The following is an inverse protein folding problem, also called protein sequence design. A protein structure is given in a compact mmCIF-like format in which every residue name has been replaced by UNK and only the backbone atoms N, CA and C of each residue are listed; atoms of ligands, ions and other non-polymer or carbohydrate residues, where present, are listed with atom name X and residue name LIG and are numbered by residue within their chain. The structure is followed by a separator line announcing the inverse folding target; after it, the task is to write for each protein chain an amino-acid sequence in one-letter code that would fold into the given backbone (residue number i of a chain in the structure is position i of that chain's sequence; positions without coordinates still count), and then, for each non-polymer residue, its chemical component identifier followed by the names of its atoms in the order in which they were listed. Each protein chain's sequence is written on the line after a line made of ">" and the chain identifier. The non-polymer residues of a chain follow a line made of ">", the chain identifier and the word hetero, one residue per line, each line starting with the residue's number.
data_IF_179063214545
#
_entry.id   IF_179063214545
#
_cell.length_a   1.000
_cell.length_b   1.000
_cell.length_c   1.000
_cell.angle_alpha   90.00
_cell.angle_beta   90.00
_cell.angle_gamma   90.00
#
_symmetry.space_group_name_H-M   'P 1'
#
loop_
_entity.id
_entity.type
_entity.pdbx_description
1 polymer ?
#
# COMPACT_ATOMS: atom_id res chain seq x y z
N UNK A 1 6.36 15.97 28.65
CA UNK A 1 5.10 16.31 28.56
C UNK A 1 4.80 15.65 27.07
N UNK A 2 3.86 14.82 27.42
CA UNK A 2 3.49 14.11 25.92
C UNK A 2 2.80 15.46 25.02
N UNK A 3 2.80 14.93 23.71
CA UNK A 3 2.30 16.08 22.55
C UNK A 3 2.26 14.85 21.79
N UNK A 4 0.91 15.33 21.37
CA UNK A 4 0.16 15.01 19.89
C UNK A 4 0.14 15.56 18.64
N UNK A 5 0.63 15.45 17.56
CA UNK A 5 0.71 15.96 16.51
C UNK A 5 0.51 15.40 14.86
N UNK A 6 -0.45 16.85 14.19
CA UNK A 6 -0.59 15.66 12.85
C UNK A 6 -0.15 16.33 11.40
N UNK A 7 1.19 17.38 11.64
CA UNK A 7 1.70 17.70 10.56
C UNK A 7 2.89 17.39 10.40
N UNK A 8 3.34 17.58 8.83
CA UNK A 8 5.01 17.51 9.04
C UNK A 8 5.87 18.83 9.64
N UNK A 9 5.17 19.67 8.91
CA UNK A 9 5.92 20.93 10.05
C UNK A 9 5.83 21.19 11.58
N UNK A 10 4.09 20.69 12.02
CA UNK A 10 4.31 20.65 13.80
C UNK A 10 5.60 19.89 14.31
N UNK A 11 6.34 18.25 13.22
CA UNK A 11 6.39 17.23 13.63
C UNK A 11 8.28 18.32 13.27
N UNK A 12 8.33 19.15 12.33
CA UNK A 12 9.55 19.56 12.13
C UNK A 12 9.93 20.37 13.94
N UNK A 13 8.81 21.22 13.63
CA UNK A 13 9.59 22.32 15.16
C UNK A 13 9.40 21.23 16.55
N UNK A 14 8.52 20.51 16.67
CA UNK A 14 8.97 19.66 17.69
C UNK A 14 10.16 18.90 18.25
N UNK A 15 11.07 18.28 17.06
CA UNK A 15 11.74 17.65 16.90
C UNK A 15 13.12 18.36 16.58
N UNK A 16 13.39 19.87 16.04
CA UNK A 16 13.87 20.91 15.85
C UNK A 16 14.84 20.68 17.17
N UNK A 17 13.92 20.66 18.57
CA UNK A 17 14.76 21.41 19.52
C UNK A 17 15.17 20.15 20.54
N UNK A 18 15.05 19.03 20.17
CA UNK A 18 15.43 17.77 20.44
C UNK A 18 15.02 16.65 20.57
N UNK A 19 14.84 15.82 20.11
CA UNK A 19 14.36 14.19 20.07
C UNK A 19 13.83 13.70 21.34
N UNK A 20 12.75 13.69 21.34
CA UNK A 20 11.80 12.93 22.68
C UNK A 20 12.59 11.70 23.10
N UNK A 21 12.48 11.32 24.32
CA UNK A 21 13.15 9.57 24.73
C UNK A 21 12.11 8.61 23.40
N UNK A 22 10.70 8.63 23.71
CA UNK A 22 10.45 7.75 22.75
C UNK A 22 9.38 9.20 21.85
N UNK A 23 9.07 8.68 20.62
CA UNK A 23 8.54 9.14 19.51
C UNK A 23 7.54 8.18 18.87
N UNK A 24 6.39 8.29 18.37
CA UNK A 24 5.26 7.29 17.88
C UNK A 24 4.52 7.71 16.52
N UNK A 25 4.61 7.41 15.32
CA UNK A 25 4.62 7.74 14.22
C UNK A 25 3.39 6.77 14.08
N UNK A 26 1.71 7.04 13.83
CA UNK A 26 0.68 6.54 12.80
C UNK A 26 0.22 6.47 11.94
N UNK A 27 -0.17 6.33 11.23
CA UNK A 27 -1.15 6.36 10.16
C UNK A 27 -1.78 5.66 9.06
N UNK A 28 -2.88 5.90 8.07
CA UNK A 28 -3.62 5.02 7.38
C UNK A 28 -2.16 5.11 5.92
N UNK A 29 -1.49 6.02 5.98
CA UNK A 29 -1.02 6.31 4.58
C UNK A 29 0.50 5.78 4.84
N UNK A 30 0.66 4.77 4.31
CA UNK A 30 2.06 4.26 4.49
C UNK A 30 3.46 5.27 3.94
N UNK A 31 2.97 6.17 2.88
CA UNK A 31 4.26 7.24 2.19
C UNK A 31 4.27 8.16 3.37
N UNK A 32 3.27 8.83 4.06
CA UNK A 32 3.48 9.90 5.01
C UNK A 32 3.97 9.52 6.16
N UNK A 33 3.78 7.54 6.51
CA UNK A 33 4.23 7.40 7.90
C UNK A 33 6.35 7.47 7.65
N UNK A 34 6.38 6.75 6.59
CA UNK A 34 7.74 6.62 6.45
C UNK A 34 8.31 8.48 5.88
N UNK A 35 7.48 9.19 5.02
CA UNK A 35 8.00 10.28 5.22
C UNK A 35 8.44 11.11 6.43
N UNK A 36 7.42 10.90 7.73
CA UNK A 36 7.61 11.76 8.81
C UNK A 36 8.84 10.74 9.68
N UNK A 37 9.16 9.17 9.41
CA UNK A 37 9.90 8.75 9.87
C UNK A 37 11.77 8.86 9.52
N UNK A 38 11.34 9.63 8.13
CA UNK A 38 12.77 10.27 7.54
C UNK A 38 13.25 11.40 7.80
N UNK A 39 12.08 11.92 7.99
CA UNK A 39 12.24 13.61 8.79
C UNK A 39 13.34 13.40 10.26
N UNK A 40 12.10 12.40 11.25
CA UNK A 40 12.88 11.91 12.04
C UNK A 40 14.17 11.40 12.34
N UNK A 41 14.52 10.28 11.49
CA UNK A 41 16.14 9.67 10.93
C UNK A 41 17.20 11.13 10.50
N UNK A 42 16.25 11.95 9.43
CA UNK A 42 17.67 12.64 9.46
C UNK A 42 17.70 14.09 10.65
N UNK A 43 16.96 14.11 11.30
CA UNK A 43 16.85 15.22 12.67
C UNK A 43 18.11 13.96 13.56
N UNK A 44 17.71 12.92 14.19
CA UNK A 44 18.49 12.31 14.74
C UNK A 44 20.09 12.46 14.51
N UNK A 45 20.53 11.90 12.86
CA UNK A 45 21.44 11.98 12.37
C UNK A 45 22.33 13.80 12.86
N UNK A 46 21.59 14.26 12.96
CA UNK A 46 22.12 16.19 12.95
C UNK A 46 22.09 16.02 14.52
N UNK A 47 21.19 15.50 15.24
CA UNK A 47 21.85 15.76 16.14
C UNK A 47 22.88 14.58 16.91
N UNK A 48 24.03 14.06 16.27
CA UNK A 48 24.51 12.91 16.81
C UNK A 48 24.33 11.52 17.39
N UNK A 49 22.91 11.01 16.88
CA UNK A 49 22.47 9.72 16.58
C UNK A 49 23.56 9.07 15.36
N UNK A 50 24.24 8.47 15.38
CA UNK A 50 24.92 8.44 14.03
C UNK A 50 24.49 6.68 14.10
N UNK A 51 24.22 6.19 15.26
CA UNK A 51 23.85 4.37 14.94
C UNK A 51 22.36 4.64 15.18
N UNK A 52 22.06 3.50 13.92
CA UNK A 52 20.44 2.84 13.82
C UNK A 52 20.22 1.86 13.99
N UNK A 53 19.70 1.39 15.04
CA UNK A 53 19.23 -0.19 14.74
C UNK A 53 17.60 -0.25 14.35
N UNK A 54 17.46 -1.49 13.72
CA UNK A 54 16.12 -1.42 12.81
C UNK A 54 15.44 -2.69 13.94
N UNK A 55 14.41 -3.00 14.52
CA UNK A 55 13.95 -3.57 15.16
C UNK A 55 11.90 -3.72 14.50
N UNK A 56 12.11 -5.14 14.03
CA UNK A 56 10.29 -5.52 13.05
C UNK A 56 10.01 -6.08 14.36
N UNK A 57 8.64 -5.38 14.45
CA UNK A 57 7.99 -5.92 15.68
C UNK A 57 6.50 -6.66 14.52
N UNK A 58 6.73 -8.33 14.86
CA UNK A 58 5.67 -9.03 14.61
C UNK A 58 4.62 -9.49 15.61
N UNK A 59 4.16 -10.73 15.21
CA UNK A 59 3.22 -11.25 16.00
C UNK A 59 3.46 -12.48 16.74
N UNK A 60 5.16 -12.36 17.12
CA UNK A 60 5.67 -13.46 17.89
C UNK A 60 6.54 -12.50 18.80
N UNK A 61 6.35 -10.80 18.91
CA UNK A 61 7.12 -9.90 19.83
C UNK A 61 7.83 -10.68 21.09
N UNK A 62 8.84 -10.62 21.38
CA UNK A 62 8.94 -11.10 23.16
C UNK A 62 10.15 -9.71 23.37
N UNK A 63 9.34 -9.28 24.45
CA UNK A 63 10.03 -8.11 25.51
C UNK A 63 11.52 -8.37 25.74
N UNK A 64 11.96 -9.57 25.43
CA UNK A 64 13.75 -9.64 25.68
C UNK A 64 14.33 -8.79 24.54
N UNK A 65 14.05 -9.09 22.85
CA UNK A 65 14.43 -8.48 22.25
C UNK A 65 14.55 -7.24 22.30
N UNK A 66 13.26 -6.17 22.93
CA UNK A 66 13.31 -4.93 22.90
C UNK A 66 14.68 -4.25 23.97
N UNK A 67 14.71 -4.94 25.26
CA UNK A 67 15.31 -4.94 26.18
C UNK A 67 16.97 -5.36 25.59
N UNK A 68 16.80 -6.09 24.75
CA UNK A 68 18.27 -6.70 24.61
C UNK A 68 18.55 -5.18 23.37
N UNK A 69 17.84 -5.12 22.53
CA UNK A 69 18.40 -4.06 21.26
C UNK A 69 18.72 -2.81 22.07
N UNK A 70 18.24 -2.39 23.49
CA UNK A 70 18.12 -1.14 24.52
C UNK A 70 19.46 -1.27 25.32
N UNK A 71 19.80 -2.14 25.50
CA UNK A 71 20.90 -2.51 26.21
C UNK A 71 22.27 -2.81 25.77
N UNK A 72 22.33 -3.20 24.42
CA UNK A 72 23.53 -3.57 23.49
C UNK A 72 24.08 -2.64 23.42
N UNK A 73 25.60 -2.29 23.94
CA UNK A 73 26.81 -1.04 24.14
C UNK A 73 27.18 -1.20 22.89
N UNK A 74 27.08 -0.03 21.86
CA UNK A 74 27.91 0.81 20.68
C UNK A 74 29.27 0.31 20.82
N UNK A 75 30.08 -0.36 20.11
CA UNK A 75 31.78 -0.29 20.54
C UNK A 75 31.95 1.34 19.41
N UNK A 76 31.24 1.56 18.66
CA UNK A 76 31.53 2.83 17.72
C UNK A 76 30.38 3.83 17.81
N UNK A 77 29.42 4.28 18.27
CA UNK A 77 28.57 4.86 18.29
C UNK A 77 28.22 5.24 19.74
N UNK A 78 28.52 6.85 20.30
CA UNK A 78 28.27 7.22 21.80
C UNK A 78 26.09 7.61 21.09
N UNK A 79 25.57 7.90 20.56
CA UNK A 79 24.78 7.62 21.00
C UNK A 79 23.50 7.10 19.26
N UNK A 80 22.65 6.91 19.73
CA UNK A 80 21.66 5.58 18.93
C UNK A 80 20.40 5.90 18.80
N UNK A 81 19.41 5.95 17.72
CA UNK A 81 18.20 5.67 17.52
C UNK A 81 17.59 3.91 17.04
N UNK A 82 16.85 3.79 17.63
CA UNK A 82 16.34 2.89 17.66
C UNK A 82 14.51 2.62 17.27
N UNK A 83 15.15 2.01 15.83
CA UNK A 83 14.29 2.21 15.09
C UNK A 83 12.72 0.88 15.05
N UNK A 84 11.80 1.44 15.69
CA UNK A 84 10.60 -0.28 16.11
C UNK A 84 9.93 0.19 15.25
N UNK A 85 9.44 -0.89 14.17
CA UNK A 85 8.44 -0.76 13.47
C UNK A 85 7.61 -2.47 13.45
N UNK A 86 6.24 -1.95 13.57
CA UNK A 86 5.19 -2.41 13.61
C UNK A 86 4.37 -2.76 12.86
N UNK A 87 4.24 -4.37 12.39
CA UNK A 87 4.17 -4.45 10.88
C UNK A 87 2.76 -5.38 11.56
N UNK A 88 2.16 -5.36 13.30
CA UNK A 88 1.00 -5.69 13.95
C UNK A 88 0.45 -4.57 14.38
N UNK A 89 -0.93 -4.79 14.95
CA UNK A 89 -1.72 -4.26 15.75
C UNK A 89 -0.75 -4.09 17.27
N UNK A 90 -0.46 -2.74 17.42
CA UNK A 90 0.39 -2.86 19.14
C UNK A 90 -0.80 -3.72 20.26
N UNK A 91 0.56 -3.98 20.86
CA UNK A 91 0.03 -5.31 22.38
C UNK A 91 -0.41 -4.58 23.40
N UNK A 92 -0.63 -4.70 24.05
CA UNK A 92 -0.53 -4.51 25.82
C UNK A 92 1.02 -4.57 26.65
N UNK A 93 1.24 -5.77 25.69
CA UNK A 93 2.58 -6.22 26.13
C UNK A 93 3.63 -5.24 25.86
N UNK A 94 3.74 -5.13 24.74
CA UNK A 94 4.45 -3.71 23.92
C UNK A 94 4.33 -2.24 24.46
N UNK A 95 3.17 -2.01 24.51
CA UNK A 95 3.03 -0.76 25.44
C UNK A 95 3.18 -0.97 27.08
N UNK A 96 3.79 -1.91 27.72
CA UNK A 96 3.99 -2.48 29.05
C UNK A 96 5.97 -1.90 28.89
N UNK A 97 6.20 -2.93 28.02
CA UNK A 97 7.57 -2.77 27.64
C UNK A 97 8.86 -1.39 27.47
N UNK A 98 7.51 -0.83 26.68
CA UNK A 98 8.04 0.67 26.70
C UNK A 98 7.58 1.52 27.32
N UNK A 99 6.89 1.22 28.50
CA UNK A 99 6.60 2.44 29.59
C UNK A 99 7.75 1.81 30.50
N UNK A 100 8.26 1.06 30.64
CA UNK A 100 9.26 -0.02 31.83
C UNK A 100 10.56 0.19 31.17
N UNK A 101 10.52 0.36 30.31
CA UNK A 101 11.96 1.11 29.56
C UNK A 101 12.06 2.52 29.53
N UNK A 102 11.27 3.48 29.34
CA UNK A 102 11.26 4.82 29.34
C UNK A 102 12.07 5.28 30.21
N UNK A 103 11.83 5.46 31.57
CA UNK A 103 13.05 5.79 32.53
C UNK A 103 14.00 5.41 32.92
N UNK A 104 14.61 4.36 31.61
CA UNK A 104 15.76 3.20 32.04
C UNK A 104 16.72 3.68 30.90
N UNK A 105 16.09 4.60 29.72
CA UNK A 105 17.06 4.74 28.65
C UNK A 105 18.06 6.31 29.22
N UNK A 106 19.05 5.93 28.68
CA UNK A 106 20.02 7.16 28.97
C UNK A 106 19.93 8.41 27.80
N UNK A 107 20.41 9.45 27.87
CA UNK A 107 20.22 10.61 27.22
C UNK A 107 21.21 9.93 25.78
N UNK A 108 21.62 9.40 25.64
CA UNK A 108 22.12 9.08 23.85
C UNK A 108 21.69 7.80 23.11
N UNK A 109 20.00 7.35 23.97
CA UNK A 109 19.03 6.37 23.67
C UNK A 109 17.83 7.10 23.11
N UNK A 110 17.11 6.86 21.71
CA UNK A 110 15.98 7.63 21.09
C UNK A 110 15.46 5.84 20.59
N UNK A 111 13.75 5.98 20.92
CA UNK A 111 13.15 5.19 20.55
C UNK A 111 12.48 6.26 19.40
N UNK A 112 12.40 5.49 17.95
CA UNK A 112 11.40 5.85 17.24
C UNK A 112 10.32 4.84 17.23
N UNK A 113 8.84 4.43 16.82
CA UNK A 113 7.68 3.58 16.81
C UNK A 113 7.09 4.16 15.45
N UNK A 114 6.70 3.13 14.31
CA UNK A 114 6.17 3.06 13.31
C UNK A 114 4.87 2.48 13.40
N UNK A 115 3.80 2.52 12.96
CA UNK A 115 2.94 2.08 12.98
C UNK A 115 1.96 2.30 11.92
N UNK A 116 0.77 1.44 11.79
CA UNK A 116 -0.36 1.44 10.78
C UNK A 116 -1.34 2.33 11.74
N UNK A 117 -2.45 2.88 11.09
CA UNK A 117 -3.66 3.71 12.22
C UNK A 117 -3.67 3.17 13.30
N UNK A 118 -3.36 4.00 14.42
CA UNK A 118 -3.95 3.46 16.01
C UNK A 118 -5.89 3.76 16.12
N UNK A 119 -6.64 2.47 16.05
CA UNK A 119 -8.02 2.73 16.48
C UNK A 119 -8.40 3.29 17.80
N UNK A 120 -9.55 3.52 18.24
CA UNK A 120 -9.90 4.09 19.02
C UNK A 120 -9.37 3.33 20.47
N UNK A 121 -10.20 2.14 19.52
CA UNK A 121 -10.16 1.26 21.07
C UNK A 121 -8.64 0.97 21.51
N UNK A 122 -7.51 0.96 20.98
CA UNK A 122 -5.96 1.03 21.18
C UNK A 122 -5.63 1.95 21.99
N UNK A 123 -5.99 3.30 21.04
CA UNK A 123 -5.71 4.66 21.82
C UNK A 123 -6.29 5.24 23.90
N UNK A 124 -7.27 4.37 23.66
CA UNK A 124 -8.27 4.68 24.84
C UNK A 124 -7.67 3.68 25.88
N UNK A 125 -7.02 2.37 25.36
CA UNK A 125 -6.25 1.85 26.61
C UNK A 125 -5.35 2.66 27.71
N UNK A 126 -5.36 1.96 29.50
CA UNK A 126 -4.63 2.84 29.94
C UNK A 126 -3.05 2.72 29.78
N UNK A 127 -2.39 1.85 29.30
CA UNK A 127 -1.18 1.30 28.80
C UNK A 127 -0.62 2.95 27.41
N UNK A 128 -1.70 2.61 26.44
CA UNK A 128 -1.68 3.80 25.32
C UNK A 128 -1.50 4.88 26.45
N UNK A 129 -2.57 5.59 27.27
CA UNK A 129 -2.82 6.98 27.78
C UNK A 129 -1.83 6.98 28.62
N UNK A 130 -1.14 6.30 29.29
CA UNK A 130 0.06 6.45 30.05
C UNK A 130 1.15 6.75 29.16
N UNK A 131 1.68 5.82 28.07
CA UNK A 131 3.04 6.10 26.82
C UNK A 131 2.59 7.65 26.50
N UNK A 132 1.23 8.14 26.09
CA UNK A 132 1.11 9.27 25.25
C UNK A 132 1.17 10.30 26.21
N UNK A 133 1.09 10.88 27.20
CA UNK A 133 1.91 11.36 28.29
C UNK A 133 3.52 11.75 28.69
N UNK A 134 4.10 10.62 27.77
CA UNK A 134 5.58 10.89 28.01
C UNK A 134 6.45 11.00 26.38
N UNK A 135 5.23 10.60 25.66
CA UNK A 135 5.84 10.66 24.43
C UNK A 135 5.29 11.69 23.31
N UNK A 136 5.84 12.20 22.06
CA UNK A 136 5.43 12.30 21.11
C UNK A 136 5.02 11.75 19.91
N UNK A 137 3.48 11.93 20.16
CA UNK A 137 2.68 11.07 18.78
C UNK A 137 2.53 12.19 17.79
N UNK A 138 2.70 11.28 16.66
CA UNK A 138 2.57 12.10 15.46
C UNK A 138 1.45 11.19 14.90
N UNK A 139 0.21 11.54 14.15
CA UNK A 139 -1.02 10.68 13.75
C UNK A 139 -0.84 11.66 12.13
N UNK A 140 -0.38 10.71 11.19
CA UNK A 140 -0.41 11.32 9.99
C UNK A 140 -2.00 11.71 9.41
N UNK A 141 -2.16 12.56 8.62
CA UNK A 141 -3.40 12.50 7.94
C UNK A 141 -3.79 11.52 6.85
N UNK A 142 -5.16 11.53 7.03
CA UNK A 142 -5.90 10.69 5.67
C UNK A 142 -5.97 11.36 4.95
N UNK A 143 -5.33 10.86 3.45
CA UNK A 143 -5.64 11.40 2.53
C UNK A 143 -7.04 11.08 1.52
N UNK A 144 -8.15 11.68 1.08
CA UNK A 144 -9.11 11.50 0.87
C UNK A 144 -8.97 11.22 -0.92
N UNK A 145 -9.74 11.01 -1.51
CA UNK A 145 -9.82 11.19 -2.77
C UNK A 145 -9.63 13.07 -3.22
N UNK A 146 -10.99 13.41 -2.78
CA UNK A 146 -11.46 14.85 -2.94
C UNK A 146 -10.49 15.80 -2.37
N UNK A 147 -9.19 15.19 -1.44
CA UNK A 147 -7.87 15.69 -1.22
C UNK A 147 -7.02 15.65 -1.75
N UNK A 148 -6.76 14.46 -2.57
CA UNK A 148 -5.69 13.89 -3.33
C UNK A 148 -5.29 14.86 -4.65
N UNK A 149 -5.91 16.06 -5.36
CA UNK A 149 -5.67 16.56 -6.54
C UNK A 149 -4.77 17.74 -5.58
N UNK A 150 -5.42 18.16 -4.34
CA UNK A 150 -4.34 19.45 -3.58
C UNK A 150 -3.31 19.10 -3.28
N UNK A 151 -3.38 17.78 -2.81
CA UNK A 151 -1.90 17.22 -2.13
C UNK A 151 -1.01 17.26 -3.39
N UNK A 152 -1.39 16.24 -4.47
CA UNK A 152 -0.42 16.44 -6.05
C UNK A 152 0.13 18.05 -5.95
N UNK A 153 -1.15 18.95 -6.34
CA UNK A 153 -0.42 20.33 -6.67
C UNK A 153 0.69 21.02 -5.35
N UNK A 154 0.66 20.33 -4.32
CA UNK A 154 1.49 21.09 -3.34
C UNK A 154 3.12 20.37 -3.13
N UNK A 155 2.74 18.92 -3.52
CA UNK A 155 3.98 18.50 -4.49
C UNK A 155 4.74 18.37 -5.13
N UNK A 156 3.85 18.69 -6.16
CA UNK A 156 4.59 19.58 -7.46
C UNK A 156 5.22 21.25 -7.56
N UNK A 157 4.46 21.99 -6.81
CA UNK A 157 5.25 23.15 -6.23
C UNK A 157 6.41 23.23 -5.36
N UNK A 158 6.68 21.69 -4.58
CA UNK A 158 7.89 21.72 -3.91
C UNK A 158 9.19 21.65 -5.34
N UNK A 159 8.80 21.04 -6.24
CA UNK A 159 9.67 20.80 -7.12
C UNK A 159 9.80 22.23 -8.67
N UNK A 160 8.79 23.29 -7.71
CA UNK A 160 8.74 24.18 -8.59
C UNK A 160 8.03 24.07 -10.16
N UNK A 161 7.26 22.96 -10.23
CA UNK A 161 5.96 22.84 -11.24
C UNK A 161 4.71 23.32 -10.45
N UNK A 162 3.84 23.14 -12.08
CA UNK A 162 3.00 23.53 -11.88
C UNK A 162 1.99 22.91 -12.60
N UNK A 163 0.18 22.21 -12.18
CA UNK A 163 -0.08 21.49 -13.19
C UNK A 163 -1.68 22.99 -13.13
N UNK A 164 -2.28 22.31 -14.61
CA UNK A 164 -3.73 22.77 -14.62
C UNK A 164 -4.42 22.08 -14.11
N UNK A 165 -5.78 22.28 -13.75
CA UNK A 165 -6.76 21.28 -13.26
C UNK A 165 -6.81 20.16 -13.84
N UNK A 166 -7.01 20.11 -15.20
CA UNK A 166 -7.16 18.81 -16.24
C UNK A 166 -6.03 17.92 -15.83
N UNK A 167 -4.72 18.50 -15.41
CA UNK A 167 -3.68 17.75 -15.53
C UNK A 167 -3.44 16.85 -14.04
N UNK A 168 -4.12 17.95 -12.91
CA UNK A 168 -4.44 17.30 -11.32
C UNK A 168 -5.41 16.29 -11.88
N UNK A 169 -6.28 16.43 -12.32
CA UNK A 169 -7.51 15.49 -12.33
C UNK A 169 -7.20 14.23 -13.33
N UNK A 170 -6.26 14.10 -14.62
CA UNK A 170 -5.44 13.21 -15.06
C UNK A 170 -4.79 11.95 -13.95
N UNK A 171 -3.51 12.87 -13.10
CA UNK A 171 -2.70 12.68 -12.28
C UNK A 171 -3.42 11.57 -11.26
N UNK A 172 -4.46 12.10 -10.82
CA UNK A 172 -5.31 11.84 -9.58
C UNK A 172 -6.28 10.44 -10.02
N UNK A 173 -6.61 10.22 -11.29
CA UNK A 173 -7.72 9.54 -11.84
C UNK A 173 -6.50 8.22 -12.45
N UNK A 174 -5.15 8.71 -12.62
CA UNK A 174 -4.01 7.20 -12.75
C UNK A 174 -3.66 6.92 -11.90
N UNK A 175 -3.55 7.76 -10.59
CA UNK A 175 -3.10 6.76 -9.23
C UNK A 175 -4.33 6.09 -8.39
N UNK A 176 -5.55 6.41 -8.72
CA UNK A 176 -6.93 5.72 -8.38
C UNK A 176 -6.77 5.94 -6.92
N UNK A 177 -6.68 6.64 -6.67
CA UNK A 177 -6.32 7.33 -4.77
C UNK A 177 -5.07 6.50 -4.02
N UNK A 178 -4.54 6.26 -4.92
CA UNK A 178 -2.47 5.57 -3.87
C UNK A 178 -1.94 6.76 -3.96
N UNK A 179 -1.51 7.14 -2.91
CA UNK A 179 -0.95 8.13 -2.20
C UNK A 179 0.76 8.09 -2.65
N UNK A 180 1.24 6.51 -2.84
CA UNK A 180 2.46 6.07 -3.44
C UNK A 180 2.40 6.23 -4.91
N UNK A 181 1.48 5.70 -5.62
CA UNK A 181 1.93 5.83 -6.79
C UNK A 181 1.57 7.25 -7.62
N UNK A 182 0.89 7.99 -6.87
CA UNK A 182 0.59 9.42 -7.19
C UNK A 182 2.22 10.58 -6.52
N UNK A 183 2.98 10.20 -5.31
CA UNK A 183 4.19 10.48 -5.20
C UNK A 183 5.42 10.02 -5.99
N UNK A 184 5.17 8.69 -6.69
CA UNK A 184 6.21 7.96 -7.61
C UNK A 184 6.20 8.86 -9.20
N UNK A 185 4.35 9.05 -9.48
CA UNK A 185 4.57 9.96 -10.39
C UNK A 185 5.14 11.48 -10.72
N UNK A 186 4.83 12.13 -9.54
CA UNK A 186 5.41 13.38 -9.36
C UNK A 186 6.91 13.54 -9.39
N UNK A 187 7.59 12.06 -9.12
CA UNK A 187 8.89 12.00 -9.02
C UNK A 187 9.51 12.28 -10.42
N UNK A 188 8.89 11.18 -10.92
CA UNK A 188 8.89 11.43 -12.51
C UNK A 188 8.62 12.54 -13.54
N UNK A 189 7.92 13.05 -12.79
CA UNK A 189 7.62 14.06 -13.52
C UNK A 189 8.67 15.44 -13.36
N UNK A 190 9.10 15.83 -12.08
CA UNK A 190 10.48 15.78 -11.51
C UNK A 190 11.52 16.01 -12.37
N UNK A 191 12.46 14.46 -12.25
CA UNK A 191 13.16 13.99 -13.49
C UNK A 191 13.30 14.29 -14.82
N UNK A 192 11.85 14.14 -15.71
CA UNK A 192 11.89 14.46 -17.03
C UNK A 192 11.44 15.90 -17.62
N UNK A 193 10.63 16.69 -16.67
CA UNK A 193 10.01 17.59 -16.82
C UNK A 193 11.04 19.32 -16.31
N UNK A 194 11.27 19.92 -16.89
CA UNK A 194 11.59 21.13 -16.26
C UNK A 194 10.78 21.96 -15.00
N UNK A 195 10.84 22.28 -14.42
CA UNK A 195 10.29 23.76 -13.73
C UNK A 195 9.50 24.39 -14.51
N UNK A 196 7.92 24.83 -14.17
CA UNK A 196 6.93 25.45 -14.55
C UNK A 196 5.82 25.20 -15.17
N UNK A 197 4.96 25.46 -15.53
CA UNK A 197 4.03 24.80 -16.32
C UNK A 197 4.22 23.14 -16.71
N UNK A 198 3.25 22.28 -16.22
CA UNK A 198 3.05 20.98 -16.96
C UNK A 198 2.63 20.71 -18.12
N UNK A 199 3.02 20.29 -19.42
CA UNK A 199 2.30 19.87 -20.98
C UNK A 199 1.55 19.26 -20.46
N UNK A 200 0.37 18.92 -20.90
CA UNK A 200 -0.76 17.73 -20.38
C UNK A 200 -0.75 16.26 -21.29
N UNK A 201 -0.29 16.59 -22.79
CA UNK A 201 0.64 15.56 -23.23
C UNK A 201 1.40 15.16 -22.75
N UNK A 202 2.89 15.70 -22.46
CA UNK A 202 3.73 15.00 -21.78
C UNK A 202 3.79 14.59 -20.04
N UNK A 203 3.14 15.27 -19.31
CA UNK A 203 2.01 14.42 -18.45
C UNK A 203 1.64 12.81 -18.81
N UNK A 204 0.38 12.92 -19.54
CA UNK A 204 -0.14 11.70 -20.07
C UNK A 204 0.82 10.85 -20.51
N UNK A 205 2.00 11.11 -20.87
CA UNK A 205 2.64 10.09 -21.81
C UNK A 205 3.46 9.63 -20.15
N UNK A 206 4.32 10.62 -19.24
CA UNK A 206 4.79 9.72 -17.99
C UNK A 206 4.48 9.57 -16.68
N UNK A 207 3.24 10.16 -16.79
CA UNK A 207 1.94 8.59 -15.75
C UNK A 207 1.25 7.82 -16.43
N UNK A 208 1.27 7.57 -17.57
CA UNK A 208 1.05 6.11 -18.20
C UNK A 208 2.83 5.48 -17.98
N UNK A 209 2.70 5.03 -16.90
CA UNK A 209 3.94 3.85 -17.10
C UNK A 209 3.26 2.82 -17.89
N UNK A 210 3.36 2.79 -19.06
CA UNK A 210 2.62 1.93 -20.31
C UNK A 210 2.35 0.72 -19.87
N UNK A 211 2.78 -0.07 -19.60
CA UNK A 211 2.97 -1.43 -18.74
C UNK A 211 2.31 -1.39 -17.68
N UNK A 212 2.07 -0.84 -16.71
CA UNK A 212 1.42 -0.89 -15.55
C UNK A 212 -0.48 -0.25 -15.72
N UNK A 213 -0.21 0.90 -16.52
CA UNK A 213 -1.73 1.40 -16.78
C UNK A 213 -2.46 0.34 -17.66
N UNK A 214 -1.57 -0.61 -18.80
CA UNK A 214 -1.93 -1.79 -19.98
C UNK A 214 -2.82 -2.65 -18.98
N UNK A 215 -1.52 -3.55 -17.81
CA UNK A 215 -2.05 -4.03 -17.04
C UNK A 215 -3.94 -4.15 -16.36
N UNK A 216 -3.83 -2.58 -15.64
CA UNK A 216 -5.17 -2.30 -14.71
C UNK A 216 -6.15 -2.42 -16.39
N UNK A 217 -5.99 -1.78 -17.23
CA UNK A 217 -6.83 -1.35 -18.70
C UNK A 217 -7.23 -2.52 -19.13
N UNK A 218 -6.11 -3.67 -18.87
CA UNK A 218 -6.59 -5.13 -19.19
C UNK A 218 -7.25 -5.59 -18.86
N UNK A 219 -7.49 -6.18 -17.47
CA UNK A 219 -8.21 -6.15 -16.26
C UNK A 219 -9.74 -5.95 -15.95
N UNK A 220 -9.47 -4.61 -16.42
CA UNK A 220 -10.92 -3.54 -16.47
C UNK A 220 -11.52 -4.04 -17.80
N UNK A 221 -11.23 -4.34 -18.68
CA UNK A 221 -11.63 -4.91 -20.19
C UNK A 221 -12.15 -6.08 -20.26
N UNK A 222 -11.63 -7.18 -19.13
CA UNK A 222 -12.14 -8.37 -18.79
C UNK A 222 -13.64 -8.11 -17.84
N UNK A 223 -13.39 -7.35 -16.99
CA UNK A 223 -14.59 -7.11 -16.15
C UNK A 223 -15.22 -6.25 -16.34
N UNK A 224 -15.36 -5.51 -17.69
CA UNK A 224 -16.07 -4.67 -18.63
C UNK A 224 -17.48 -6.08 -19.41
N UNK A 225 -16.68 -7.22 -19.56
CA UNK A 225 -17.06 -7.94 -20.64
C UNK A 225 -16.85 -7.99 -21.94
N UNK A 226 -15.26 -7.55 -21.96
CA UNK A 226 -14.81 -6.77 -23.28
C UNK A 226 -13.99 -8.25 -23.87
N UNK A 227 -13.69 -9.64 -24.49
CA UNK A 227 -12.81 -10.07 -24.49
C UNK A 227 -11.84 -10.15 -25.67
N UNK A 228 -12.46 -9.81 -26.36
CA UNK A 228 -11.18 -9.18 -27.72
C UNK A 228 -10.71 -7.39 -27.75
N UNK A 229 -11.30 -7.01 -26.87
CA UNK A 229 -10.05 -6.18 -26.51
C UNK A 229 -9.51 -6.35 -25.13
N UNK A 230 -9.80 -7.38 -24.42
CA UNK A 230 -8.91 -8.05 -23.55
C UNK A 230 -7.80 -8.78 -23.94
N UNK A 231 -7.62 -9.31 -24.47
CA UNK A 231 -7.05 -10.60 -25.42
C UNK A 231 -5.81 -9.23 -26.33
N UNK A 232 -6.17 -8.91 -27.12
CA UNK A 232 -5.12 -7.90 -27.76
C UNK A 232 -4.60 -7.20 -26.80
N UNK A 233 -4.63 -6.51 -25.65
CA UNK A 233 -4.02 -5.80 -24.70
C UNK A 233 -3.24 -6.88 -24.24
N UNK A 234 -3.34 -8.16 -23.74
CA UNK A 234 -2.77 -9.45 -23.46
C UNK A 234 -1.70 -9.61 -24.02
N UNK A 235 -1.73 -9.41 -25.35
CA UNK A 235 -0.86 -9.98 -26.72
C UNK A 235 -0.03 -8.83 -26.53
N UNK A 236 0.06 -7.67 -26.57
CA UNK A 236 0.61 -6.46 -26.54
C UNK A 236 1.83 -6.58 -25.53
N UNK A 237 1.01 -6.59 -24.16
CA UNK A 237 2.14 -6.84 -23.25
C UNK A 237 2.65 -8.22 -22.50
N UNK A 238 2.40 -9.09 -23.39
CA UNK A 238 3.34 -10.00 -23.83
C UNK A 238 4.98 -9.60 -24.45
N UNK A 239 4.26 -9.27 -25.72
CA UNK A 239 5.45 -8.85 -27.02
C UNK A 239 6.22 -7.88 -26.27
N UNK A 240 5.57 -6.92 -24.98
CA UNK A 240 6.93 -5.73 -24.40
C UNK A 240 7.57 -6.71 -22.82
N UNK A 241 7.46 -8.07 -22.70
CA UNK A 241 8.04 -8.50 -21.45
C UNK A 241 7.03 -7.93 -20.48
N UNK A 242 6.06 -7.75 -20.24
CA UNK A 242 5.48 -7.14 -19.51
C UNK A 242 5.13 -7.95 -17.75
N UNK A 243 5.64 -7.35 -16.86
CA UNK A 243 5.72 -8.26 -15.50
C UNK A 243 4.17 -9.12 -15.42
N UNK A 244 4.52 -10.04 -15.58
CA UNK A 244 3.56 -11.34 -15.22
C UNK A 244 3.58 -11.27 -13.66
N UNK A 245 4.12 -10.93 -12.57
CA UNK A 245 3.33 -11.01 -11.13
C UNK A 245 2.62 -10.14 -11.04
N UNK A 246 2.56 -8.49 -11.60
CA UNK A 246 1.75 -7.72 -11.65
C UNK A 246 0.16 -7.78 -11.78
N UNK A 247 0.16 -8.26 -12.93
CA UNK A 247 -0.73 -9.34 -13.85
C UNK A 247 -1.72 -10.02 -12.74
N UNK A 248 -0.69 -10.97 -12.82
CA UNK A 248 -1.82 -11.87 -11.49
C UNK A 248 -2.43 -11.19 -10.00
N UNK A 249 -1.33 -10.66 -9.24
CA UNK A 249 -2.12 -9.48 -8.21
C UNK A 249 -2.96 -8.51 -8.86
N UNK A 250 -3.23 -7.75 -10.06
CA UNK A 250 -3.93 -6.96 -10.55
C UNK A 250 -5.59 -8.11 -10.59
N UNK A 251 -5.28 -9.57 -11.50
CA UNK A 251 -6.50 -10.24 -11.50
C UNK A 251 -7.02 -10.94 -10.17
N UNK A 252 -5.93 -11.05 -9.25
CA UNK A 252 -6.35 -11.65 -7.87
C UNK A 252 -6.87 -10.44 -6.80
N UNK A 253 -6.17 -9.28 -7.02
CA UNK A 253 -6.92 -8.28 -6.47
C UNK A 253 -8.78 -8.15 -6.99
N UNK A 254 -8.55 -7.65 -7.93
CA UNK A 254 -10.62 -7.74 -8.47
C UNK A 254 -11.02 -8.60 -8.50
N UNK A 255 -10.78 -10.09 -8.67
CA UNK A 255 -11.64 -11.08 -8.26
C UNK A 255 -12.03 -11.30 -7.08
N UNK A 256 -10.93 -11.15 -5.81
CA UNK A 256 -11.19 -10.96 -4.55
C UNK A 256 -12.48 -9.98 -4.16
N UNK A 257 -12.26 -8.48 -4.88
CA UNK A 257 -12.90 -7.52 -4.18
C UNK A 257 -14.71 -8.28 -4.64
N UNK A 258 -14.55 -8.71 -5.72
CA UNK A 258 -15.84 -8.92 -6.68
C UNK A 258 -16.50 -10.45 -5.36
N UNK A 259 -15.75 -10.81 -5.50
CA UNK A 259 -16.15 -12.03 -4.41
C UNK A 259 -16.60 -11.41 -2.94
N UNK A 260 -16.00 -10.91 -2.26
CA UNK A 260 -16.57 -9.88 -1.30
C UNK A 260 -17.85 -9.09 -1.52
N UNK A 261 -17.73 -8.29 -2.10
CA UNK A 261 -19.00 -7.54 -2.26
C UNK A 261 -20.50 -8.69 -3.16
N UNK A 262 -20.01 -9.84 -3.65
CA UNK A 262 -21.27 -11.02 -3.92
C UNK A 262 -21.70 -11.61 -2.54
N UNK A 263 -20.14 -11.84 -1.61
CA UNK A 263 -20.58 -12.43 -0.20
C UNK A 263 -21.45 -11.65 0.67
N UNK A 264 -21.22 -9.98 0.71
CA UNK A 264 -21.91 -8.56 1.48
C UNK A 264 -23.02 -8.43 0.84
N UNK A 265 -23.44 -8.96 -0.27
CA UNK A 265 -25.01 -8.90 -1.07
C UNK A 265 -25.92 -10.15 -0.38
N UNK A 266 -25.28 -10.97 -0.59
CA UNK A 266 -25.86 -12.16 -0.67
C UNK A 266 -26.28 -12.75 1.30
N UNK A 267 -24.89 -12.93 1.78
CA UNK A 267 -24.55 -13.21 3.60
C UNK A 267 -25.36 -11.89 4.61
N UNK A 268 -24.38 -11.06 4.12
CA UNK A 268 -25.02 -9.63 5.53
C UNK A 268 -26.22 -8.93 4.76
N UNK A 269 -27.02 -9.01 3.77
CA UNK A 269 -27.78 -8.02 2.95
C UNK A 269 -27.76 -6.79 3.26
N UNK A 270 -26.45 -6.36 2.71
CA UNK A 270 -26.48 -4.87 2.86
C UNK A 270 -26.47 -4.41 1.46
N UNK A 271 -26.40 -3.35 1.41
CA UNK A 271 -26.92 -2.45 -0.06
C UNK A 271 -25.69 -2.73 -0.80
N UNK A 272 -25.34 -2.48 -2.52
CA UNK A 272 -24.48 -2.95 -3.12
C UNK A 272 -24.00 -1.40 -3.69
N UNK A 273 -23.98 -0.36 -2.68
CA UNK A 273 -23.20 1.00 -2.74
C UNK A 273 -22.76 0.84 -1.35
N UNK A 274 -22.74 0.20 -0.13
CA UNK A 274 -22.25 -0.23 0.94
C UNK A 274 -21.51 -1.00 0.53
N UNK A 275 -21.99 -2.45 -0.25
CA UNK A 275 -20.38 -3.54 -0.13
C UNK A 275 -19.45 -3.04 -1.23
N UNK A 276 -19.60 -2.08 -2.27
CA UNK A 276 -18.87 -1.52 -3.16
C UNK A 276 -17.59 -0.54 -2.32
N UNK A 277 -18.48 0.26 -1.27
CA UNK A 277 -17.48 1.19 -0.64
C UNK A 277 -16.71 0.49 0.43
N UNK A 278 -16.85 -0.68 1.06
CA UNK A 278 -16.37 -1.42 2.15
C UNK A 278 -15.22 -2.13 0.50
N UNK A 279 -15.20 -2.68 -0.14
CA UNK A 279 -14.10 -3.54 -0.85
C UNK A 279 -13.28 -2.25 -1.72
N UNK A 280 -13.10 -0.86 -1.33
CA UNK A 280 -12.97 -0.02 -1.61
C UNK A 280 -12.97 0.35 -3.53
N UNK A 281 -14.14 0.04 -3.83
CA UNK A 281 -14.77 0.78 -5.27
C UNK A 281 -15.19 1.85 -5.25
N UNK A 282 -14.68 2.94 -5.89
CA UNK A 282 -15.58 4.07 -6.27
C UNK A 282 -15.26 4.51 -7.42
N UNK A 283 -16.33 5.65 -7.97
CA UNK A 283 -16.11 6.39 -9.33
C UNK A 283 -16.54 5.50 -10.00
N UNK A 284 -15.55 5.45 -11.57
CA UNK A 284 -16.06 4.81 -13.07
C UNK A 284 -15.93 3.35 -12.89
N UNK A 285 -15.12 2.76 -11.81
CA UNK A 285 -14.77 1.10 -11.76
C UNK A 285 -16.03 0.74 -11.00
N UNK A 286 -16.82 1.39 -10.40
CA UNK A 286 -18.44 0.72 -9.84
C UNK A 286 -19.15 0.05 -11.69
N UNK A 287 -19.03 1.14 -12.17
CA UNK A 287 -19.55 0.39 -13.47
C UNK A 287 -19.35 -0.93 -14.12
N UNK A 288 -17.88 -0.94 -14.18
CA UNK A 288 -17.35 -2.36 -14.31
C UNK A 288 -17.41 -3.41 -13.41
N UNK A 289 -17.69 -2.99 -12.34
CA UNK A 289 -17.52 -4.03 -11.62
C UNK A 289 -18.96 -4.54 -11.19
N UNK A 290 -20.12 -3.88 -11.50
CA UNK A 290 -21.56 -4.10 -11.36
C UNK A 290 -21.61 -5.14 -12.75
N UNK A 291 -21.42 -4.79 -13.45
CA UNK A 291 -20.97 -5.67 -14.77
C UNK A 291 -21.11 -7.15 -15.23
N UNK A 292 -19.01 -6.90 -14.31
CA UNK A 292 -18.77 -8.73 -13.76
C UNK A 292 -19.41 -9.21 -12.72
N UNK A 293 -20.11 -8.64 -12.08
CA UNK A 293 -21.23 -9.22 -10.35
C UNK A 293 -22.75 -9.62 -11.29
N UNK A 294 -23.01 -8.99 -12.21
CA UNK A 294 -23.89 -9.63 -13.30
C UNK A 294 -23.55 -10.69 -13.89
N UNK A 295 -22.34 -11.15 -13.88
CA UNK A 295 -22.42 -12.34 -14.98
C UNK A 295 -21.29 -13.84 -13.87
N UNK A 296 -21.30 -13.03 -13.02
CA UNK A 296 -20.12 -14.22 -12.58
C UNK A 296 -20.44 -14.09 -10.92
N UNK A 297 -20.88 -15.13 -10.58
CA UNK A 297 -21.42 -15.46 -9.41
C UNK A 297 -20.07 -16.28 -8.44
N UNK A 298 -20.47 -16.78 -6.83
CA UNK A 298 -19.49 -17.11 -6.17
C UNK A 298 -18.25 -18.14 -6.30
N UNK A 299 -19.86 -19.18 -7.25
CA UNK A 299 -18.39 -20.71 -7.75
C UNK A 299 -17.54 -20.39 -8.50
N UNK A 300 -18.05 -19.43 -9.88
CA UNK A 300 -17.30 -19.35 -10.72
C UNK A 300 -16.15 -17.98 -10.41
N UNK A 301 -16.60 -17.11 -9.48
CA UNK A 301 -15.29 -16.09 -8.57
C UNK A 301 -14.29 -17.07 -8.35
N UNK A 302 -14.58 -18.11 -7.08
CA UNK A 302 -13.77 -19.09 -6.75
C UNK A 302 -13.06 -19.89 -7.27
N UNK A 303 -13.80 -20.41 -8.70
CA UNK A 303 -12.69 -20.91 -9.59
C UNK A 303 -11.62 -20.24 -10.67
N UNK A 304 -11.92 -19.03 -10.44
CA UNK A 304 -11.08 -17.76 -11.10
C UNK A 304 -9.85 -17.58 -10.52
N UNK A 305 -10.23 -17.49 -8.86
CA UNK A 305 -9.04 -17.46 -8.20
C UNK A 305 -8.25 -18.65 -8.10
N UNK A 306 -8.77 -19.58 -7.83
CA UNK A 306 -7.99 -21.25 -8.19
C UNK A 306 -7.09 -20.93 -9.75
N UNK A 307 -7.56 -20.58 -10.63
CA UNK A 307 -6.60 -20.92 -12.05
C UNK A 307 -5.55 -19.32 -11.43
N UNK A 308 -6.12 -18.53 -10.83
CA UNK A 308 -5.16 -17.36 -10.50
C UNK A 308 -3.99 -17.63 -9.67
N UNK A 309 -4.07 -18.53 -8.77
CA UNK A 309 -3.26 -19.40 -7.90
C UNK A 309 -2.44 -20.11 -8.54
N UNK A 310 -2.89 -20.93 -9.53
CA UNK A 310 -2.21 -21.41 -10.50
C UNK A 310 -1.07 -20.66 -11.17
N UNK A 311 -1.50 -19.68 -11.78
CA UNK A 311 -0.83 -18.60 -12.72
C UNK A 311 0.13 -17.50 -11.52
N UNK A 312 0.17 -17.60 -10.69
CA UNK A 312 1.15 -16.95 -9.95
C UNK A 312 1.92 -18.14 -9.48
N UNK A 313 1.92 -19.85 -9.85
CA UNK A 313 3.30 -20.14 -9.42
C UNK A 313 4.03 -20.55 -10.85
N UNK A 314 3.39 -20.63 -11.69
CA UNK A 314 3.27 -20.59 -12.91
C UNK A 314 4.57 -19.12 -12.85
N UNK A 315 4.01 -18.22 -12.99
CA UNK A 315 4.71 -16.82 -13.02
C UNK A 315 6.38 -16.59 -12.24
N UNK A 316 6.10 -17.37 -10.81
CA UNK A 316 7.21 -17.82 -9.89
C UNK A 316 8.13 -19.08 -10.25
N UNK A 317 7.97 -19.83 -11.52
CA UNK A 317 8.66 -20.81 -11.72
C UNK A 317 8.52 -22.33 -11.29
N UNK A 318 7.34 -22.25 -10.39
CA UNK A 318 7.30 -23.31 -9.72
C UNK A 318 5.75 -24.20 -10.28
N UNK A 319 5.66 -24.73 -10.95
CA UNK A 319 4.50 -25.20 -11.11
C UNK A 319 4.68 -26.37 -12.58
N UNK A 320 5.90 -26.94 -12.82
CA UNK A 320 6.27 -27.71 -13.99
C UNK A 320 5.80 -27.04 -15.33
N UNK A 321 5.05 -28.17 -16.73
CA UNK A 321 5.17 -28.09 -18.06
C UNK A 321 3.39 -27.92 -18.16
N UNK A 322 3.36 -26.43 -17.39
CA UNK A 322 1.90 -26.22 -17.68
C UNK A 322 1.94 -25.05 -19.18
N UNK A 323 3.11 -25.14 -19.75
CA UNK A 323 2.64 -24.13 -21.25
C UNK A 323 3.13 -22.71 -20.75
N UNK A 324 2.52 -21.74 -21.60
CA UNK A 324 3.08 -20.44 -21.24
C UNK A 324 2.08 -20.06 -20.28
N UNK A 325 2.63 -18.93 -19.36
CA UNK A 325 2.16 -18.19 -18.03
C UNK A 325 0.85 -17.19 -19.05
N UNK A 326 1.17 -16.54 -20.52
CA UNK A 326 0.51 -15.63 -21.03
C UNK A 326 -0.77 -16.10 -21.60
N UNK A 327 -0.62 -17.72 -21.78
CA UNK A 327 -1.76 -18.18 -22.59
C UNK A 327 -2.76 -18.78 -21.39
N UNK A 328 -2.56 -19.01 -20.20
CA UNK A 328 -3.12 -19.19 -18.79
C UNK A 328 -3.77 -17.69 -18.46
N UNK A 329 -3.17 -16.83 -18.57
CA UNK A 329 -3.66 -15.61 -18.30
C UNK A 329 -5.01 -15.24 -19.24
N UNK A 330 -4.46 -15.63 -21.14
CA UNK A 330 -5.60 -15.33 -21.83
C UNK A 330 -7.10 -15.85 -21.65
N UNK A 331 -6.67 -17.38 -20.93
CA UNK A 331 -7.57 -18.26 -21.05
C UNK A 331 -8.30 -17.47 -19.40
N UNK A 332 -7.94 -17.16 -18.47
CA UNK A 332 -8.21 -16.92 -17.14
C UNK A 332 -9.10 -15.21 -17.49
N UNK A 333 -8.78 -14.29 -18.35
CA UNK A 333 -9.23 -12.95 -18.97
C UNK A 333 -10.57 -13.58 -19.32
N UNK A 334 -10.63 -14.24 -20.80
CA UNK A 334 -11.32 -15.09 -21.22
C UNK A 334 -12.80 -15.15 -19.95
N UNK A 335 -12.45 -15.91 -19.56
CA UNK A 335 -13.54 -16.67 -18.50
C UNK A 335 -13.63 -15.38 -17.80
N UNK A 336 -13.25 -14.18 -17.07
CA UNK A 336 -13.58 -13.33 -16.49
C UNK A 336 -14.24 -12.63 -17.09
N UNK A 337 -14.25 -12.37 -18.76
CA UNK A 337 -15.52 -11.66 -19.73
C UNK A 337 -16.58 -12.23 -19.76
N UNK A 338 -16.74 -13.40 -19.35
CA UNK A 338 -18.04 -14.73 -19.43
C UNK A 338 -18.15 -15.84 -20.44
N UNK A 339 -16.56 -15.89 -20.89
CA UNK A 339 -16.09 -17.36 -21.44
C UNK A 339 -16.38 -18.05 -20.56
N UNK A 340 -16.34 -19.67 -21.03
CA UNK A 340 -16.24 -21.07 -20.45
C UNK A 340 -14.64 -21.37 -19.83
N UNK A 341 -14.88 -21.51 -18.73
CA UNK A 341 -13.23 -21.71 -18.23
C UNK A 341 -12.62 -23.48 -18.76
N UNK A 342 -12.08 -24.10 -19.05
CA UNK A 342 -11.55 -25.07 -19.50
C UNK A 342 -11.75 -25.54 -17.99
N UNK A 343 -12.09 -27.16 -17.54
CA UNK A 343 -12.23 -27.68 -16.56
C UNK A 343 -11.05 -27.38 -15.27
N UNK A 344 -10.95 -27.86 -14.07
CA UNK A 344 -10.15 -28.09 -13.50
C UNK A 344 -8.89 -27.96 -13.53
N UNK A 345 -7.77 -27.41 -13.59
CA UNK A 345 -6.26 -27.39 -13.68
C UNK A 345 -6.38 -28.17 -12.61
N UNK A 346 -5.32 -29.58 -13.50
CA UNK A 346 -4.71 -30.34 -11.98
C UNK A 346 -3.54 -29.93 -11.87
N UNK A 347 -3.36 -29.61 -10.29
CA UNK A 347 -1.85 -29.21 -10.09
C UNK A 347 -0.82 -29.84 -10.09
N UNK A 348 -1.11 -31.25 -10.78
CA UNK A 348 -0.29 -32.15 -10.98
C UNK A 348 0.52 -32.12 -12.43
N UNK A 349 -0.39 -31.03 -13.13
CA UNK A 349 0.19 -31.25 -14.52
C UNK A 349 -0.20 -31.89 -15.72
N UNK A 350 -1.69 -32.70 -15.56
CA UNK A 350 -2.40 -33.58 -16.15
C UNK A 350 -3.64 -32.71 -16.21
N UNK A 351 -3.81 -32.50 -17.85
CA UNK A 351 -5.07 -32.36 -18.17
C UNK A 351 -6.07 -33.59 -18.65
N UNK A 352 -6.75 -33.62 -17.08
CA UNK A 352 -8.04 -34.93 -16.66
C UNK A 352 -8.61 -34.64 -18.15
N UNK A 353 -8.64 -34.93 -19.36
CA UNK A 353 -9.75 -35.49 -20.29
C UNK A 353 -11.32 -36.37 -19.56
N UNK A 354 -12.18 -35.32 -19.75
CA UNK A 354 -13.15 -35.93 -19.93
C UNK A 354 -14.23 -35.00 -20.65
#
# INVERSE_FOLDING_TARGET
>A
MGQRIGTPHQLRHAIGQGLPPLLWISGDELLLVIEAADLVRAQARKQGFDEREVVDIDARFDRSHLIEATQSTSLFASRRLIDLRLNVKPTKELGEALRDLLPRLDDDTRIMVSSQHLEKATTSTAWFEALARQMLWMETPRIDVASLGKWIAERLATQKQQASPPVLALITERTEGNLLAAHQAIQRLGLLLPPGELPADAVADIVLDSARFELFGLVDAALAGEPARALRMARSLAAEDAAMPLLVWALGDALRKLLRIQQALQLDRVSMQQAMRSAGVFGKREAIMRRALARLDIPTLQQLLQHTAVLDRMAKGVGGSLGSPWFQAETLLVAMAGGRLPGPLDLTGSLTET
#
